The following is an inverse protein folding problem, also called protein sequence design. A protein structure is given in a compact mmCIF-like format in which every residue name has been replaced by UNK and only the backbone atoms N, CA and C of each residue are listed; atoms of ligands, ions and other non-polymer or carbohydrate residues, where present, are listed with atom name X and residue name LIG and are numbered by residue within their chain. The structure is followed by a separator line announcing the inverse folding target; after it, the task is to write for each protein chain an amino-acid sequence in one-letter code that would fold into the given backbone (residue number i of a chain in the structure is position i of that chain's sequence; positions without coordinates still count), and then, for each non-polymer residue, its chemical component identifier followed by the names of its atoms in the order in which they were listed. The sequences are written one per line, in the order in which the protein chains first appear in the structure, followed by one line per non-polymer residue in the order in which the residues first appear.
data_IF_595330391660
#
_entry.id   IF_595330391660
#
_cell.length_a   1.000
_cell.length_b   1.000
_cell.length_c   1.000
_cell.angle_alpha   90.00
_cell.angle_beta   90.00
_cell.angle_gamma   90.00
#
_symmetry.space_group_name_H-M   'P 1'
#
loop_
_entity.id
_entity.type
_entity.pdbx_description
1 polymer ?
#
# COMPACT_ATOMS: atom_id res chain seq x y z
N UNK A 1 11.18 -5.48 10.23
CA UNK A 1 11.69 -4.81 10.92
C UNK A 1 10.93 -4.18 12.55
N UNK A 2 11.84 -4.08 13.36
CA UNK A 2 11.20 -3.59 14.41
C UNK A 2 11.99 -1.97 15.11
N UNK A 3 11.36 -0.93 15.82
CA UNK A 3 12.05 -0.10 15.83
C UNK A 3 11.50 0.77 17.45
N UNK A 4 12.76 0.26 18.43
CA UNK A 4 11.92 0.49 19.83
C UNK A 4 10.85 -0.73 20.26
N UNK A 5 10.72 -1.68 19.87
CA UNK A 5 10.21 -2.96 19.95
C UNK A 5 8.91 -2.62 19.49
N UNK A 6 8.61 -2.25 18.37
CA UNK A 6 6.99 -1.71 17.34
C UNK A 6 7.42 -2.39 16.31
N UNK A 7 6.77 -2.76 15.65
CA UNK A 7 6.66 -3.39 14.16
C UNK A 7 6.42 -2.40 13.55
N UNK A 8 7.39 -2.22 12.57
CA UNK A 8 7.25 -1.20 10.92
C UNK A 8 6.35 -2.01 9.99
N UNK A 9 4.93 -1.29 9.53
CA UNK A 9 4.21 -1.98 8.80
C UNK A 9 4.24 -0.75 7.56
N UNK A 10 4.02 -1.14 6.71
CA UNK A 10 4.61 -0.40 5.03
C UNK A 10 3.50 -0.76 4.45
N UNK A 11 2.82 0.31 3.82
CA UNK A 11 1.56 0.81 3.12
C UNK A 11 2.17 1.28 1.49
N UNK A 12 2.07 0.58 0.28
CA UNK A 12 2.45 1.16 -1.08
C UNK A 12 0.66 1.39 -1.45
N UNK A 13 0.79 2.83 -1.85
CA UNK A 13 -0.74 3.01 -2.06
C UNK A 13 -0.51 3.03 -3.69
N UNK A 14 -1.84 3.01 -4.78
CA UNK A 14 -1.17 3.55 -6.56
C UNK A 14 -2.35 2.82 -6.85
N UNK A 15 -2.51 3.03 -8.05
CA UNK A 15 -3.56 2.57 -9.14
C UNK A 15 -3.13 1.20 -9.31
N UNK A 16 -2.11 1.32 -9.91
CA UNK A 16 -1.45 -0.20 -10.12
C UNK A 16 -2.73 -0.27 -11.66
N UNK A 17 -2.27 0.26 -12.65
CA UNK A 17 -3.25 -0.46 -13.56
C UNK A 17 -2.43 -0.56 -15.33
N UNK A 18 -1.48 -1.55 -15.16
CA UNK A 18 -1.37 -2.66 -14.02
C UNK A 18 -0.35 -2.40 -13.19
N UNK A 19 0.32 -3.36 -12.68
CA UNK A 19 1.61 -3.09 -11.61
C UNK A 19 2.76 -3.29 -13.07
N UNK A 20 3.66 -2.64 -12.42
CA UNK A 20 4.68 -2.76 -13.30
C UNK A 20 5.98 -3.22 -12.88
N UNK A 21 7.35 -3.46 -13.74
CA UNK A 21 8.06 -3.54 -13.35
C UNK A 21 8.80 -2.60 -12.04
N UNK A 22 8.70 -1.21 -12.26
CA UNK A 22 9.11 -0.60 -11.19
C UNK A 22 8.62 -0.42 -10.03
N UNK A 23 7.22 -0.66 -9.73
CA UNK A 23 6.07 -0.76 -8.93
C UNK A 23 6.82 -2.27 -8.17
N UNK A 24 7.26 -3.26 -9.08
CA UNK A 24 7.29 -4.44 -8.63
C UNK A 24 8.76 -4.14 -7.95
N UNK A 25 9.65 -3.60 -8.32
CA UNK A 25 11.15 -3.27 -7.74
C UNK A 25 10.60 -2.58 -6.26
N UNK A 26 9.84 -1.60 -6.23
CA UNK A 26 10.01 -0.93 -4.83
C UNK A 26 8.83 -1.82 -3.85
N UNK A 27 8.32 -2.92 -4.07
CA UNK A 27 7.58 -3.54 -3.63
C UNK A 27 8.47 -4.43 -2.97
N UNK A 28 9.83 -5.22 -4.24
CA UNK A 28 10.99 -6.00 -3.27
C UNK A 28 12.09 -5.39 -2.30
N UNK A 29 11.77 -3.94 -2.63
CA UNK A 29 12.69 -3.33 -1.93
C UNK A 29 11.98 -2.93 -0.30
N UNK A 30 11.13 -2.76 -0.30
CA UNK A 30 10.34 -2.96 0.70
C UNK A 30 10.09 -4.10 1.43
N UNK A 31 9.84 -5.35 1.10
CA UNK A 31 9.57 -6.31 1.67
C UNK A 31 11.21 -6.95 2.17
N UNK A 32 11.98 -6.30 1.55
CA UNK A 32 13.89 -6.80 2.24
C UNK A 32 13.64 -5.81 2.94
N UNK A 33 12.93 -4.86 3.22
CA UNK A 33 13.80 -3.75 4.26
C UNK A 33 12.90 -3.75 5.85
N UNK A 34 10.99 -3.90 5.21
CA UNK A 34 10.49 -3.96 6.51
C UNK A 34 9.94 -5.45 6.70
N UNK A 35 10.24 -6.71 5.62
CA UNK A 35 9.35 -8.05 5.95
C UNK A 35 8.44 -7.97 5.09
N UNK A 36 8.51 -9.61 4.32
CA UNK A 36 7.56 -9.61 3.69
C UNK A 36 5.76 -9.26 4.28
N UNK A 37 5.90 -9.94 5.42
CA UNK A 37 4.41 -10.14 6.03
C UNK A 37 4.00 -8.74 6.22
N UNK A 38 4.77 -7.46 6.71
CA UNK A 38 4.46 -5.97 6.59
C UNK A 38 4.18 -4.97 6.05
N UNK A 39 4.05 -5.21 4.51
CA UNK A 39 3.92 -4.88 3.31
C UNK A 39 2.51 -4.87 2.84
N UNK A 40 1.94 -4.14 2.41
CA UNK A 40 0.83 -4.10 1.65
C UNK A 40 0.46 -3.42 0.72
N UNK A 41 -0.06 -4.09 -0.25
CA UNK A 41 0.06 -2.89 -1.86
C UNK A 41 -1.95 -2.49 -1.61
N UNK A 42 -1.83 -1.19 -1.40
CA UNK A 42 -3.48 -0.61 -0.83
C UNK A 42 -3.50 -0.05 -2.73
N UNK A 43 -5.06 -0.86 -2.86
CA UNK A 43 -5.57 0.10 -4.00
C UNK A 43 -6.80 0.16 -4.01
N UNK A 44 -7.35 0.67 -5.32
CA UNK A 44 -9.15 0.42 -5.19
C UNK A 44 -9.91 -0.49 -6.53
N UNK A 45 -11.05 -0.87 -5.88
CA UNK A 45 -11.47 -0.93 -7.38
C UNK A 45 -12.15 -0.01 -8.59
N UNK A 46 -12.05 1.61 -8.64
CA UNK A 46 -12.78 2.32 -9.29
C UNK A 46 -12.04 2.36 -10.88
N UNK A 47 -12.87 2.02 -11.41
CA UNK A 47 -12.73 2.11 -13.25
C UNK A 47 -12.66 3.48 -13.44
N UNK A 48 -11.97 3.94 -14.15
CA UNK A 48 -12.19 4.96 -15.13
C UNK A 48 -11.28 5.16 -16.45
N UNK A 49 -11.57 4.45 -17.29
CA UNK A 49 -10.69 4.44 -18.72
C UNK A 49 -10.90 5.68 -19.58
N UNK A 50 -9.38 5.97 -19.80
CA UNK A 50 -8.60 5.50 -19.83
C UNK A 50 -7.38 5.67 -18.87
N UNK A 51 -7.54 6.06 -18.07
CA UNK A 51 -6.60 6.34 -17.01
C UNK A 51 -6.53 4.86 -16.24
N UNK A 52 -7.62 4.12 -15.91
CA UNK A 52 -7.47 3.41 -14.86
C UNK A 52 -8.63 2.43 -15.85
N UNK A 53 -8.12 1.58 -16.41
CA UNK A 53 -9.03 0.80 -16.90
C UNK A 53 -9.38 -0.81 -16.28
N UNK A 54 -8.53 -1.21 -15.27
CA UNK A 54 -8.93 -2.04 -14.56
C UNK A 54 -9.32 -1.98 -13.29
N UNK A 55 -10.08 -2.66 -13.36
CA UNK A 55 -10.79 -3.33 -11.86
C UNK A 55 -9.68 -3.99 -10.65
N UNK A 56 -10.08 -4.03 -9.27
CA UNK A 56 -9.41 -4.32 -8.44
C UNK A 56 -9.03 -5.65 -8.66
N UNK A 57 -9.28 -6.48 -9.05
CA UNK A 57 -9.74 -8.28 -9.59
C UNK A 57 -8.40 -8.14 -10.63
N UNK A 58 -8.84 -7.64 -11.11
CA UNK A 58 -7.80 -7.18 -12.23
C UNK A 58 -6.48 -7.29 -12.18
N UNK A 59 -6.29 -6.03 -11.68
CA UNK A 59 -4.86 -5.38 -10.94
C UNK A 59 -4.36 -6.46 -10.18
N UNK A 60 -5.52 -7.41 -9.16
CA UNK A 60 -4.62 -8.27 -7.83
C UNK A 60 -4.16 -9.29 -8.87
N UNK A 61 -4.50 -9.98 -9.69
CA UNK A 61 -4.43 -10.91 -10.65
C UNK A 61 -3.15 -10.71 -11.49
N UNK A 62 -2.75 -9.38 -11.82
CA UNK A 62 -1.58 -9.11 -12.26
C UNK A 62 -0.45 -8.86 -11.14
N UNK A 63 -0.77 -8.67 -10.11
CA UNK A 63 0.12 -8.21 -9.28
C UNK A 63 0.67 -9.73 -8.20
N UNK A 64 -0.12 -10.90 -8.77
CA UNK A 64 -0.54 -12.22 -8.28
C UNK A 64 1.12 -12.52 -9.03
N UNK A 65 0.49 -12.61 -10.45
CA UNK A 65 1.70 -12.96 -11.38
C UNK A 65 2.92 -12.50 -11.31
N UNK A 66 2.97 -11.60 -10.45
CA UNK A 66 4.51 -11.03 -10.47
C UNK A 66 4.92 -11.49 -8.89
N UNK A 67 4.54 -12.00 -8.29
CA UNK A 67 4.44 -12.83 -7.05
C UNK A 67 4.19 -12.01 -5.98
N UNK A 68 3.37 -11.22 -5.95
CA UNK A 68 3.03 -10.43 -4.89
C UNK A 68 1.48 -11.18 -4.19
N UNK A 69 1.54 -11.87 -3.07
CA UNK A 69 0.31 -12.81 -2.59
C UNK A 69 -0.65 -11.83 -2.34
N UNK A 70 -2.14 -12.69 -2.82
CA UNK A 70 -3.06 -11.98 -2.83
C UNK A 70 -3.76 -11.56 -1.47
N UNK A 71 -2.98 -11.63 -0.39
CA UNK A 71 -3.45 -11.30 0.94
C UNK A 71 -2.55 -10.03 1.59
N UNK A 72 -1.91 -9.86 0.52
CA UNK A 72 -0.97 -8.67 0.65
C UNK A 72 -1.47 -6.86 -0.37
N UNK A 73 -2.51 -7.51 -1.05
CA UNK A 73 -3.09 -6.54 -2.06
C UNK A 73 -4.34 -6.55 -2.21
N UNK A 74 -4.56 -5.11 -1.09
CA UNK A 74 -5.57 -4.95 -0.18
C UNK A 74 -6.76 -3.66 -1.23
N UNK A 75 -7.28 -3.89 -0.98
CA UNK A 75 -9.05 -2.75 -1.44
C UNK A 75 -9.10 -1.85 -0.72
N UNK A 76 -8.74 -0.28 -0.87
CA UNK A 76 -9.37 0.86 -0.30
C UNK A 76 -10.55 1.60 -1.31
N UNK A 77 -11.28 2.02 -0.93
CA UNK A 77 -11.73 3.21 -1.75
C UNK A 77 -10.46 4.28 -1.83
N UNK A 78 -10.40 5.01 -0.87
CA UNK A 78 -9.50 5.75 -1.41
C UNK A 78 -7.81 5.51 -1.11
N UNK A 79 -6.74 5.03 -1.61
CA UNK A 79 -5.64 4.15 -1.53
C UNK A 79 -5.12 5.27 -0.76
N UNK A 80 -4.98 6.59 -1.40
CA UNK A 80 -3.99 7.86 -0.78
C UNK A 80 -4.99 8.34 0.97
N UNK A 81 -5.72 8.20 1.07
CA UNK A 81 -6.57 8.89 1.87
C UNK A 81 -6.51 7.55 3.55
N UNK A 82 -5.56 7.30 4.11
CA UNK A 82 -5.39 6.63 5.21
C UNK A 82 -6.43 6.35 5.84
N UNK A 83 -6.63 7.74 6.77
CA UNK A 83 -7.93 7.74 7.77
C UNK A 83 -9.27 7.01 7.00
N UNK A 84 -9.76 7.12 5.74
CA UNK A 84 -10.81 6.41 5.33
C UNK A 84 -10.74 5.01 5.30
N UNK A 85 -9.42 4.20 5.52
CA UNK A 85 -9.57 2.73 5.46
C UNK A 85 -10.49 1.71 5.74
N UNK A 86 -10.75 0.91 5.42
CA UNK A 86 -11.57 0.10 6.55
C UNK A 86 -11.26 -1.21 6.29
N UNK A 87 -10.60 -1.66 5.24
CA UNK A 87 -9.99 -3.25 5.35
C UNK A 87 -8.45 -3.26 5.94
N UNK A 88 -7.71 -2.61 5.64
CA UNK A 88 -6.25 -2.57 6.49
C UNK A 88 -6.73 -2.82 7.84
N UNK A 89 -7.22 -1.51 8.48
CA UNK A 89 -7.74 -1.52 9.88
C UNK A 89 -8.22 -3.24 10.43
N UNK A 90 -8.67 -3.84 9.67
CA UNK A 90 -9.16 -4.71 10.19
C UNK A 90 -8.15 -5.74 9.75
N UNK A 91 -7.54 -5.82 8.81
CA UNK A 91 -6.12 -6.77 8.69
C UNK A 91 -5.14 -6.55 9.88
N UNK A 92 -5.30 -5.31 10.08
CA UNK A 92 -4.01 -5.40 11.63
C UNK A 92 -4.72 -5.55 12.71
N UNK A 93 -5.79 -5.45 13.02
CA UNK A 93 -6.59 -5.83 14.28
C UNK A 93 -6.54 -7.15 14.71
N UNK A 94 -6.57 -8.44 13.39
CA UNK A 94 -6.97 -9.06 13.49
C UNK A 94 -4.98 -9.89 13.74
N UNK A 95 -4.21 -9.27 13.61
CA UNK A 95 -2.72 -9.48 13.94
C UNK A 95 -2.08 -8.61 15.62
N UNK A 96 -2.97 -7.85 16.01
CA UNK A 96 -2.91 -7.27 17.37
C UNK A 96 -2.52 -6.10 17.11
N UNK A 97 -2.35 -5.36 15.87
CA UNK A 97 -1.41 -4.15 15.66
C UNK A 97 -2.72 -3.03 15.82
N UNK A 98 -2.11 -2.25 16.47
CA UNK A 98 -2.58 -1.11 16.93
C UNK A 98 -1.74 0.83 16.17
N UNK A 99 -2.54 1.60 15.61
CA UNK A 99 -1.81 2.97 15.96
C UNK A 99 -0.59 2.85 17.10
N UNK A 100 -1.28 2.75 18.18
CA UNK A 100 -0.23 3.01 19.63
C UNK A 100 0.82 1.92 19.26
N UNK A 101 0.71 0.52 18.77
CA UNK A 101 1.77 -0.12 18.95
C UNK A 101 3.07 -0.76 17.68
N UNK A 102 3.11 0.15 16.95
CA UNK A 102 3.28 -0.11 15.61
C UNK A 102 3.67 1.26 14.71
N UNK A 103 4.23 1.05 13.94
CA UNK A 103 4.93 2.15 13.11
C UNK A 103 4.45 2.20 11.95
N UNK A 104 4.39 3.46 11.10
CA UNK A 104 3.38 2.81 10.04
C UNK A 104 4.32 3.99 8.70
N UNK A 105 4.25 3.49 7.86
CA UNK A 105 5.22 3.98 6.83
C UNK A 105 4.45 4.30 5.02
N UNK A 106 4.12 4.98 4.51
CA UNK A 106 3.65 5.31 3.57
C UNK A 106 4.48 5.30 2.57
N UNK A 107 4.69 4.63 1.38
CA UNK A 107 5.31 4.53 0.21
C UNK A 107 4.48 5.24 -0.70
N UNK A 108 4.21 5.92 -1.83
CA UNK A 108 3.87 6.15 -3.28
C UNK A 108 5.13 6.66 -3.80
N UNK A 109 4.22 6.60 -5.34
CA UNK A 109 5.69 7.14 -6.71
C UNK A 109 5.73 8.08 -6.25
N UNK A 110 6.77 8.80 -7.07
CA UNK A 110 7.87 10.28 -6.96
C UNK A 110 6.88 10.98 -7.89
N UNK A 111 5.60 10.28 -9.18
CA UNK A 111 5.04 11.13 -9.98
C UNK A 111 4.00 11.64 -9.07
N UNK A 112 3.41 10.94 -8.22
CA UNK A 112 2.13 10.82 -7.22
C UNK A 112 2.40 12.07 -6.18
N UNK A 113 3.84 12.06 -5.84
CA UNK A 113 4.18 13.26 -4.70
C UNK A 113 4.24 14.52 -4.97
N UNK A 114 4.81 14.95 -7.03
CA UNK A 114 5.43 15.57 -7.22
C UNK A 114 4.14 16.27 -8.01
N UNK A 115 2.83 15.75 -8.28
CA UNK A 115 1.82 15.87 -9.61
C UNK A 115 0.76 16.43 -8.27
N UNK A 116 0.92 15.83 -7.39
CA UNK A 116 -0.72 15.79 -6.56
C UNK A 116 -0.57 14.74 -5.09
N UNK A 117 0.22 15.90 -4.57
CA UNK A 117 1.15 14.97 -3.09
C UNK A 117 -0.21 14.73 -2.09
N UNK A 118 -0.23 13.75 -1.82
CA UNK A 118 -1.54 12.90 -0.86
C UNK A 118 -0.74 12.71 0.15
N UNK A 119 0.31 12.21 0.13
CA UNK A 119 1.20 12.09 1.71
C UNK A 119 2.32 12.89 1.29
N UNK A 120 2.62 13.55 2.54
CA UNK A 120 3.42 14.66 2.69
C UNK A 120 4.46 13.97 3.93
N UNK A 121 5.68 14.57 3.13
CA UNK A 121 6.76 13.95 4.42
C UNK A 121 6.56 15.11 5.72
N UNK A 122 6.25 14.11 6.57
CA UNK A 122 6.28 14.69 8.13
C UNK A 122 4.84 15.09 8.52
N UNK A 123 3.82 14.54 7.91
CA UNK A 123 2.48 15.04 7.26
C UNK A 123 1.93 14.40 8.65
N UNK A 124 2.27 13.49 9.60
CA UNK A 124 1.84 13.58 10.57
C UNK A 124 1.91 15.09 11.09
N UNK A 125 1.44 15.67 10.84
CA UNK A 125 1.23 16.33 10.97
C UNK A 125 0.43 17.65 10.61
N UNK A 126 0.37 17.64 10.83
CA UNK A 126 -0.51 17.96 11.48
C UNK A 126 -0.64 17.71 11.12
#
# INVERSE_FOLDING_TARGET
MNINGMPVIAFYAGRFQPMGRHHKMTYDWATQTFGADNVFIVSSDKVDPPKSPLNFLEKQMVATAHGVSSDKFVNERIPYAAATWKNIPQILTARGITPDNAIYVYIVGAKDMSENPRFRVGMKKP
#
